data_IF_809395469925
#
_entry.id   IF_809395469925
#
_cell.length_a   1.000
_cell.length_b   1.000
_cell.length_c   1.000
_cell.angle_alpha   90.00
_cell.angle_beta   90.00
_cell.angle_gamma   90.00
#
_symmetry.space_group_name_H-M   'P 1'
#
loop_
_entity.id
_entity.type
_entity.pdbx_description
1 polymer ?
#
# COMPACT_ATOMS: atom_id res chain seq x y z
N UNK A 1 22.35 10.80 -7.54
CA UNK A 1 21.23 10.76 -8.62
C UNK A 1 20.20 10.71 -9.05
N UNK A 2 19.37 11.54 -9.76
CA UNK A 2 18.15 11.47 -9.99
C UNK A 2 17.90 10.85 -11.06
N UNK A 3 17.50 9.79 -10.80
CA UNK A 3 16.73 8.57 -12.35
C UNK A 3 15.20 8.82 -12.16
N UNK A 4 15.05 9.18 -13.94
CA UNK A 4 13.75 9.12 -14.47
C UNK A 4 12.66 8.39 -14.24
N UNK A 5 13.02 6.81 -13.66
CA UNK A 5 12.27 5.87 -13.24
C UNK A 5 13.40 4.82 -12.52
N UNK A 6 12.68 4.27 -11.25
CA UNK A 6 13.34 3.35 -10.47
C UNK A 6 12.29 2.62 -10.07
N UNK A 7 12.77 1.35 -9.83
CA UNK A 7 12.28 -0.36 -9.15
C UNK A 7 13.09 0.04 -7.81
N UNK A 8 11.80 -0.82 -6.78
CA UNK A 8 12.16 -1.42 -5.39
C UNK A 8 11.53 -2.43 -5.25
N UNK A 9 11.76 -3.23 -5.03
CA UNK A 9 10.96 -4.40 -3.81
C UNK A 9 11.21 -4.00 -2.56
N UNK A 10 10.33 -4.54 -1.46
CA UNK A 10 10.14 -4.33 -0.20
C UNK A 10 9.26 -5.10 0.24
N UNK A 11 9.70 -5.48 1.94
CA UNK A 11 9.07 -6.49 2.60
C UNK A 11 8.61 -5.51 3.48
N UNK A 12 7.35 -5.93 4.41
CA UNK A 12 6.78 -5.06 5.43
C UNK A 12 6.33 -5.90 6.58
N UNK A 13 7.35 -6.78 7.24
CA UNK A 13 7.12 -7.57 8.62
C UNK A 13 6.26 -7.65 9.17
N UNK A 14 6.34 -6.32 9.47
CA UNK A 14 4.67 -5.10 10.34
C UNK A 14 4.34 -4.30 9.92
N UNK A 15 3.02 -3.97 10.85
CA UNK A 15 2.33 -2.80 10.18
C UNK A 15 2.80 -1.76 10.18
N UNK A 16 2.77 -1.53 8.86
CA UNK A 16 3.31 -0.12 8.10
C UNK A 16 2.46 1.21 7.64
N UNK A 17 2.29 2.16 8.58
CA UNK A 17 1.49 3.18 7.93
C UNK A 17 2.51 5.00 7.28
N UNK A 18 1.72 4.99 6.08
CA UNK A 18 2.51 6.43 5.62
C UNK A 18 1.76 7.58 6.00
N UNK A 19 1.97 8.56 6.07
CA UNK A 19 1.23 9.96 6.46
C UNK A 19 0.51 10.38 5.17
N UNK A 20 -0.70 10.74 5.00
CA UNK A 20 -1.52 11.20 4.27
C UNK A 20 -1.15 12.73 3.49
N UNK A 21 -0.29 12.45 2.69
CA UNK A 21 0.33 13.58 1.66
C UNK A 21 0.37 13.55 0.10
N UNK A 22 0.65 14.79 -0.36
CA UNK A 22 0.96 14.58 -1.54
C UNK A 22 1.86 13.48 -2.26
N UNK A 23 1.82 12.90 -3.01
CA UNK A 23 3.11 11.70 -3.79
C UNK A 23 3.52 12.93 -4.64
N UNK A 24 5.28 13.11 -4.19
CA UNK A 24 5.91 13.74 -5.60
C UNK A 24 6.76 13.18 -6.59
N UNK A 25 6.25 12.12 -6.87
CA UNK A 25 6.45 11.24 -7.95
C UNK A 25 5.08 10.57 -8.46
N UNK A 26 5.16 10.12 -9.39
CA UNK A 26 4.54 8.86 -10.30
C UNK A 26 4.58 7.75 -9.24
N UNK A 27 4.09 6.37 -9.42
CA UNK A 27 3.86 5.55 -8.49
C UNK A 27 2.80 4.04 -9.00
N UNK A 28 4.11 3.22 -9.45
CA UNK A 28 2.88 1.91 -9.89
C UNK A 28 3.49 1.45 -8.73
N UNK A 29 2.62 0.78 -7.71
CA UNK A 29 2.33 -0.08 -6.56
C UNK A 29 1.87 -1.51 -6.81
N UNK A 30 2.53 -2.78 -6.72
CA UNK A 30 1.91 -4.04 -6.83
C UNK A 30 2.18 -4.82 -5.71
N UNK A 31 1.02 -5.61 -5.13
CA UNK A 31 1.26 -6.48 -3.84
C UNK A 31 1.42 -7.81 -4.67
N UNK A 32 2.70 -8.44 -4.05
CA UNK A 32 3.29 -9.76 -4.51
C UNK A 32 2.24 -10.89 -3.44
N UNK A 33 2.44 -10.17 -2.29
CA UNK A 33 2.00 -11.11 -1.39
C UNK A 33 1.34 -10.14 -0.13
N UNK A 34 0.19 -10.69 0.75
CA UNK A 34 -0.07 -9.76 1.50
C UNK A 34 -1.53 -8.80 1.15
N UNK A 35 -1.44 -7.82 1.81
CA UNK A 35 -2.54 -7.02 2.05
C UNK A 35 -1.96 -5.38 1.79
N UNK A 36 -2.45 -4.60 1.15
CA UNK A 36 -1.88 -3.00 1.24
C UNK A 36 -3.64 -2.56 1.41
N UNK A 37 -3.58 -1.06 2.01
CA UNK A 37 -4.59 -0.14 1.50
C UNK A 37 -3.62 1.29 1.24
N UNK A 38 -4.39 1.54 0.08
CA UNK A 38 -4.25 2.55 -0.39
C UNK A 38 -5.93 4.00 -0.31
N UNK A 39 -5.63 4.34 0.50
CA UNK A 39 -6.26 6.31 0.96
C UNK A 39 -6.53 7.00 -0.44
N UNK A 40 -7.47 6.98 -0.91
CA UNK A 40 -7.29 7.89 -2.13
C UNK A 40 -8.30 8.36 -1.84
N UNK A 41 -8.69 10.06 -1.98
CA UNK A 41 -9.95 10.44 -1.78
C UNK A 41 -10.42 10.23 -0.63
N UNK A 42 -12.03 10.04 -0.53
CA UNK A 42 -12.53 9.43 0.63
C UNK A 42 -12.21 7.65 1.25
N UNK A 43 -12.08 7.35 -0.02
CA UNK A 43 -11.93 5.52 0.27
C UNK A 43 -10.64 5.09 0.54
N UNK A 44 -10.96 4.07 1.21
CA UNK A 44 -9.79 3.69 1.30
C UNK A 44 -9.69 1.87 0.44
N UNK A 45 -8.76 2.07 -0.78
CA UNK A 45 -9.28 0.38 -1.65
C UNK A 45 -7.77 -0.42 -1.07
N UNK A 46 -8.91 -1.82 -0.91
CA UNK A 46 -7.92 -2.89 -0.36
C UNK A 46 -7.13 -3.44 -1.88
N UNK A 47 -5.58 -3.21 -1.67
CA UNK A 47 -4.99 -3.65 -3.24
C UNK A 47 -4.33 -5.51 -2.38
N UNK A 48 -4.89 -6.28 -2.77
CA UNK A 48 -4.82 -7.59 -3.00
C UNK A 48 -3.54 -8.28 -3.56
N UNK A 49 -3.13 -9.54 -2.94
CA UNK A 49 -2.08 -10.32 -3.71
C UNK A 49 -2.19 -10.27 -5.21
N UNK A 50 -1.70 -10.18 -6.26
CA UNK A 50 -1.45 -9.92 -7.96
C UNK A 50 -2.22 -8.42 -8.31
N UNK A 51 -2.65 -8.06 -7.44
CA UNK A 51 -3.10 -6.78 -7.88
C UNK A 51 -2.03 -5.51 -7.73
N UNK A 52 -2.50 -4.77 -9.08
CA UNK A 52 -1.45 -3.48 -8.75
C UNK A 52 -2.15 -2.18 -8.83
N UNK A 53 -1.97 -1.14 -8.69
CA UNK A 53 -2.27 0.21 -8.50
C UNK A 53 -1.31 1.54 -8.75
N UNK A 54 -1.69 1.84 -9.64
CA UNK A 54 -1.03 3.17 -10.13
C UNK A 54 -1.55 4.62 -9.16
N UNK A 55 -0.74 5.59 -8.69
CA UNK A 55 -0.68 6.90 -7.78
C UNK A 55 0.14 7.76 -8.95
N UNK A 56 -1.05 8.87 -9.55
CA UNK A 56 -0.12 10.22 -10.33
C UNK A 56 0.60 10.65 -9.01
N UNK A 57 1.54 11.24 -9.93
CA UNK A 57 2.01 13.06 -8.93
C UNK A 57 0.89 13.09 -8.66
N UNK A 58 1.66 14.46 -7.22
CA UNK A 58 0.67 15.15 -6.88
C UNK A 58 -0.76 14.86 -5.91
N UNK A 59 -0.61 12.77 -6.19
CA UNK A 59 -2.49 12.61 -5.41
C UNK A 59 -2.07 12.88 -4.26
N UNK A 60 -3.37 13.25 -3.27
CA UNK A 60 -2.72 13.10 -2.34
C UNK A 60 -3.65 11.77 -1.80
N UNK A 61 -2.64 10.80 -1.18
CA UNK A 61 -2.88 9.25 -0.64
C UNK A 61 -2.14 8.95 0.74
N UNK A 62 -2.75 8.12 1.64
CA UNK A 62 -2.09 7.49 2.24
C UNK A 62 -1.88 5.59 2.26
N UNK A 63 -0.89 5.03 2.46
CA UNK A 63 -0.74 3.58 2.18
C UNK A 63 -0.42 3.16 3.79
N UNK A 64 -1.21 2.14 4.01
CA UNK A 64 -1.05 1.10 5.02
C UNK A 64 -0.92 -0.37 4.34
N UNK A 65 0.34 -0.81 4.75
CA UNK A 65 0.81 -2.19 4.36
C UNK A 65 0.51 -3.17 5.99
N UNK A 66 -0.19 -3.76 5.71
CA UNK A 66 -0.01 -5.27 6.76
C UNK A 66 0.96 -5.58 6.88
N UNK A 67 1.21 -6.57 8.29
CA UNK A 67 2.12 -7.75 8.80
C UNK A 67 2.53 -8.72 7.72
N UNK A 68 3.97 -9.01 7.05
CA UNK A 68 4.23 -10.17 5.79
C UNK A 68 3.96 -9.95 4.85
N UNK A 69 3.53 -7.98 4.18
CA UNK A 69 3.25 -8.00 2.64
C UNK A 69 4.47 -7.54 2.28
N UNK A 70 4.59 -8.13 1.00
CA UNK A 70 5.67 -8.09 -0.38
C UNK A 70 5.03 -7.41 -1.46
N UNK A 71 6.27 -6.21 -1.62
CA UNK A 71 5.54 -5.17 -2.99
C UNK A 71 6.67 -5.18 -3.69
N UNK A 72 6.24 -5.06 -5.15
CA UNK A 72 7.28 -4.11 -5.92
C UNK A 72 6.61 -2.21 -6.19
N UNK A 73 7.30 -1.73 -6.25
CA UNK A 73 7.25 -0.20 -6.61
C UNK A 73 7.99 0.16 -7.91
N UNK A 74 7.27 1.18 -8.65
CA UNK A 74 8.06 1.25 -9.59
C UNK A 74 7.48 2.98 -9.43
N UNK A 75 8.69 4.02 -9.32
CA UNK A 75 8.37 5.06 -9.00
C UNK A 75 9.14 5.83 -10.04
N UNK A 76 8.53 7.34 -10.48
CA UNK A 76 8.54 7.79 -12.06
C UNK A 76 8.63 9.54 -11.94
N UNK A 77 9.54 9.84 -11.81
CA UNK A 77 10.14 11.61 -11.94
C UNK A 77 8.74 12.53 -12.34
N UNK A 78 8.46 13.41 -11.70
CA UNK A 78 7.23 13.97 -12.83
C UNK A 78 7.71 14.92 -13.30
N UNK A 79 8.97 15.22 -13.89
CA UNK A 79 9.63 15.52 -15.11
C UNK A 79 9.88 15.01 -15.82
N UNK A 80 9.38 13.55 -15.92
CA UNK A 80 9.47 12.95 -17.42
C UNK A 80 8.56 13.62 -18.26
N UNK A 81 8.39 13.67 -19.69
CA UNK A 81 7.87 14.35 -20.51
C UNK A 81 7.08 13.49 -21.58
N UNK A 82 7.05 11.78 -20.63
CA UNK A 82 5.85 11.12 -21.40
C UNK A 82 4.67 11.57 -20.58
N UNK A 83 3.67 11.10 -21.63
CA UNK A 83 2.23 11.05 -21.18
C UNK A 83 1.73 10.04 -20.16
N UNK A 84 1.48 10.38 -18.88
CA UNK A 84 1.45 9.32 -17.71
C UNK A 84 -0.34 9.60 -17.43
N UNK A 85 -0.99 8.50 -17.37
CA UNK A 85 -2.15 8.67 -16.63
C UNK A 85 -2.49 9.67 -15.43
N UNK A 86 -3.39 10.43 -15.50
CA UNK A 86 -3.57 11.35 -14.38
C UNK A 86 -4.90 11.43 -13.70
N UNK A 87 -5.14 10.00 -13.63
CA UNK A 87 -6.18 9.29 -12.61
C UNK A 87 -5.81 8.05 -12.06
N UNK A 88 -5.72 7.87 -10.71
CA UNK A 88 -4.97 6.78 -9.88
C UNK A 88 -6.01 5.71 -9.50
N UNK A 89 -5.90 4.18 -9.65
CA UNK A 89 -6.28 3.44 -9.61
C UNK A 89 -5.59 2.47 -10.25
N UNK A 90 -6.51 0.87 -9.76
CA UNK A 90 -6.02 -0.11 -10.49
C UNK A 90 -6.20 -0.18 -11.96
N UNK A 91 -4.99 -1.06 -11.85
CA UNK A 91 -4.37 -0.78 -13.55
C UNK A 91 -4.15 -2.65 -13.68
N UNK A 92 -4.20 -3.17 -14.91
CA UNK A 92 -4.59 -4.39 -15.34
C UNK A 92 -3.00 -4.20 -16.19
N UNK A 93 -1.34 -4.90 -16.10
CA UNK A 93 -0.51 -5.10 -16.32
C UNK A 93 -0.73 -5.79 -17.69
N UNK A 94 -0.22 -5.04 -19.35
CA UNK A 94 0.11 -6.64 -20.01
C UNK A 94 0.85 -7.56 -20.00
N UNK A 95 1.00 -7.93 -20.51
CA UNK A 95 2.25 -8.80 -20.60
C UNK A 95 3.71 -8.92 -20.52
N UNK A 96 4.04 -7.34 -21.47
CA UNK A 96 5.33 -6.99 -21.42
C UNK A 96 5.65 -6.45 -19.91
N UNK A 97 4.78 -5.75 -20.01
CA UNK A 97 4.86 -4.82 -17.97
C UNK A 97 5.13 -5.89 -17.02
N UNK A 98 4.39 -7.35 -17.04
CA UNK A 98 3.93 -8.23 -16.48
C UNK A 98 5.48 -8.97 -16.09
N UNK A 99 5.99 -9.29 -17.50
CA UNK A 99 7.29 -9.78 -17.31
C UNK A 99 8.44 -9.22 -16.95
N UNK A 100 8.57 -7.89 -17.10
CA UNK A 100 9.74 -6.80 -16.84
C UNK A 100 9.52 -6.92 -15.29
N UNK A 101 8.49 -6.68 -14.30
CA UNK A 101 8.00 -6.75 -13.25
C UNK A 101 8.61 -7.88 -12.48
N UNK A 102 8.04 -8.72 -12.59
CA UNK A 102 8.57 -10.43 -12.52
C UNK A 102 10.21 -10.40 -12.51
N UNK A 103 10.99 -10.02 -13.44
CA UNK A 103 12.36 -10.04 -13.51
C UNK A 103 13.08 -8.97 -12.94
N UNK A 104 12.37 -7.62 -12.93
CA UNK A 104 12.77 -6.52 -12.03
C UNK A 104 12.60 -7.36 -10.58
N UNK A 105 11.84 -7.96 -9.92
CA UNK A 105 11.97 -8.50 -8.59
C UNK A 105 12.74 -9.26 -8.23
N UNK A 106 13.34 -10.11 -9.25
CA UNK A 106 14.67 -11.00 -9.05
C UNK A 106 15.98 -10.52 -8.09
N UNK A 107 16.46 -10.58 -7.06
CA UNK A 107 17.37 -10.36 -6.01
C UNK A 107 18.86 -10.35 -7.12
N UNK A 108 18.96 -10.72 -7.93
CA UNK A 108 20.27 -10.93 -8.49
C UNK A 108 20.60 -10.72 -9.89
N UNK A 109 20.19 -8.67 -10.18
CA UNK A 109 20.29 -8.63 -11.39
C UNK A 109 21.07 -7.19 -11.29
N UNK A 110 22.06 -7.53 -12.16
CA UNK A 110 23.22 -6.21 -12.15
C UNK A 110 22.99 -5.41 -12.45
N UNK A 111 22.66 -4.12 -11.87
CA UNK A 111 22.22 -2.74 -12.45
C UNK A 111 22.11 -2.54 -13.96
N UNK A 112 23.01 -2.45 -14.77
CA UNK A 112 23.32 -2.42 -16.15
C UNK A 112 22.32 -3.17 -17.02
N UNK A 113 21.26 -4.11 -16.24
CA UNK A 113 20.86 -5.59 -16.87
C UNK A 113 19.21 -4.17 -16.56
N UNK A 114 19.22 -3.19 -15.00
CA UNK A 114 17.87 -3.39 -15.21
C UNK A 114 17.45 -1.79 -15.79
N UNK A 115 18.41 -0.54 -16.11
CA UNK A 115 18.34 0.34 -16.80
C UNK A 115 17.78 -0.22 -18.16
N UNK A 116 17.98 -0.47 -19.26
CA UNK A 116 17.28 -0.57 -20.37
C UNK A 116 15.62 -1.41 -19.96
N UNK A 117 15.83 -2.15 -18.69
CA UNK A 117 14.25 -2.58 -18.50
C UNK A 117 13.16 -1.61 -18.69
N UNK A 118 14.19 -0.99 -17.40
CA UNK A 118 12.88 0.47 -16.90
C UNK A 118 12.59 1.16 -17.63
N UNK A 119 13.46 1.90 -19.02
CA UNK A 119 13.30 2.78 -19.86
C UNK A 119 12.43 1.88 -20.75
N UNK A 120 12.03 0.42 -21.35
CA UNK A 120 11.05 0.02 -21.40
C UNK A 120 9.91 0.10 -21.13
N UNK A 121 9.89 -0.23 -19.63
CA UNK A 121 8.74 -0.26 -18.66
C UNK A 121 7.85 1.07 -18.92
N UNK A 122 9.14 1.99 -18.74
CA UNK A 122 8.75 3.92 -18.44
C UNK A 122 7.65 3.83 -19.99
N UNK A 123 8.38 3.49 -21.22
CA UNK A 123 7.38 4.02 -22.22
C UNK A 123 5.85 2.86 -22.35
N UNK A 124 5.77 1.90 -21.76
CA UNK A 124 4.23 1.38 -21.76
C UNK A 124 3.61 1.64 -20.63
N UNK A 125 4.22 2.59 -19.49
CA UNK A 125 3.32 3.22 -18.62
C UNK A 125 1.98 4.26 -18.98
N UNK A 126 2.67 4.75 -20.24
CA UNK A 126 1.66 5.69 -20.69
C UNK A 126 0.50 4.47 -21.62
N UNK A 127 0.54 3.81 -21.69
CA UNK A 127 -0.86 2.64 -22.18
C UNK A 127 -1.79 2.06 -20.83
N UNK A 128 -1.62 2.41 -19.86
CA UNK A 128 -2.49 2.24 -18.78
C UNK A 128 -3.79 2.87 -18.21
N UNK A 129 -4.74 2.16 -17.54
CA UNK A 129 -6.04 2.64 -18.06
C UNK A 129 -6.59 2.90 -16.21
N UNK A 130 -5.98 3.30 -15.64
CA UNK A 130 -6.47 3.28 -13.79
C UNK A 130 -7.73 3.47 -13.69
N UNK A 131 -8.31 2.70 -13.06
CA UNK A 131 -9.75 2.87 -12.70
C UNK A 131 -9.95 2.59 -11.15
N UNK A 132 -10.79 2.82 -10.26
CA UNK A 132 -11.12 3.02 -9.40
C UNK A 132 -12.44 2.06 -8.93
N UNK A 133 -12.17 0.95 -8.76
CA UNK A 133 -13.31 -0.38 -8.68
C UNK A 133 -13.30 -0.68 -6.96
N UNK A 134 -14.06 -0.24 -6.53
CA UNK A 134 -14.74 -1.01 -4.98
C UNK A 134 -14.88 -2.60 -4.98
N UNK A 135 -13.80 -2.99 -4.40
CA UNK A 135 -13.68 -5.03 -4.55
C UNK A 135 -14.66 -4.96 -3.06
N UNK A 136 -15.26 -6.45 -2.82
CA UNK A 136 -16.01 -6.56 -2.11
C UNK A 136 -14.90 -6.25 -0.20
N UNK A 137 -13.63 -6.49 -0.37
CA UNK A 137 -12.64 -6.46 0.52
C UNK A 137 -12.62 -5.06 1.06
N UNK A 138 -12.48 -4.21 0.06
CA UNK A 138 -12.32 -2.80 0.09
C UNK A 138 -13.66 -1.78 0.75
N UNK A 139 -15.09 -2.64 -0.06
CA UNK A 139 -16.45 -2.05 0.78
C UNK A 139 -16.53 -2.77 2.26
N UNK A 140 -16.04 -3.84 2.25
CA UNK A 140 -16.05 -4.80 3.92
C UNK A 140 -15.31 -3.50 4.63
N UNK A 141 -13.68 -3.35 4.33
CA UNK A 141 -12.71 -2.43 5.07
C UNK A 141 -13.36 -1.01 5.03
N UNK A 142 -13.85 -0.25 4.42
CA UNK A 142 -14.53 0.91 5.00
C UNK A 142 -15.56 1.42 5.70
N UNK A 143 -16.31 -0.16 5.67
CA UNK A 143 -17.65 -0.45 6.57
C UNK A 143 -17.36 -0.69 7.94
N UNK A 144 -16.23 -1.07 7.93
CA UNK A 144 -15.65 -1.76 9.19
C UNK A 144 -15.89 -0.79 10.56
N UNK A 145 -15.89 -1.27 11.83
CA UNK A 145 -16.16 -0.83 12.85
C UNK A 145 -15.73 -2.17 14.14
N UNK A 146 -14.99 -1.51 15.15
CA UNK A 146 -14.72 -2.22 16.64
C UNK A 146 -15.85 -3.33 17.16
N UNK A 147 -17.48 -2.61 16.98
CA UNK A 147 -17.61 -3.51 17.77
C UNK A 147 -18.85 -4.21 17.13
N UNK A 148 -18.95 -3.64 15.66
CA UNK A 148 -19.84 -4.48 14.52
C UNK A 148 -19.34 -5.61 14.12
N UNK A 149 -19.86 -6.84 13.68
CA UNK A 149 -19.95 -7.80 13.30
C UNK A 149 -19.88 -7.79 11.94
N UNK A 150 -18.69 -8.02 11.58
CA UNK A 150 -18.05 -8.30 9.94
C UNK A 150 -17.46 -9.43 9.22
N UNK A 151 -17.17 -9.18 8.08
CA UNK A 151 -17.22 -10.08 7.12
C UNK A 151 -15.96 -10.62 6.94
N UNK A 152 -15.33 -9.50 7.47
CA UNK A 152 -13.42 -9.59 7.42
C UNK A 152 -12.92 -10.77 8.53
N UNK A 153 -11.90 -11.28 7.97
CA UNK A 153 -10.90 -12.31 8.68
C UNK A 153 -10.69 -11.53 10.14
N UNK A 154 -10.82 -12.40 11.15
CA UNK A 154 -10.14 -11.74 12.71
C UNK A 154 -8.81 -11.30 12.56
N UNK A 155 -7.67 -11.82 11.61
CA UNK A 155 -6.66 -11.18 11.37
C UNK A 155 -6.83 -9.74 10.61
N UNK A 156 -7.08 -9.84 9.84
CA UNK A 156 -7.32 -7.96 9.11
C UNK A 156 -8.16 -7.36 10.09
N UNK A 157 -9.29 -7.74 10.55
CA UNK A 157 -10.02 -7.33 12.27
C UNK A 157 -9.01 -6.48 13.07
N UNK A 158 -7.98 -7.47 13.33
CA UNK A 158 -6.90 -7.55 14.50
C UNK A 158 -6.08 -5.98 14.12
N UNK A 159 -5.84 -6.29 12.94
CA UNK A 159 -4.60 -5.44 12.13
C UNK A 159 -5.34 -4.11 12.03
N UNK A 160 -7.11 -3.75 11.66
CA UNK A 160 -7.60 -2.67 11.64
C UNK A 160 -7.68 -2.20 12.96
N UNK A 161 -7.95 -2.83 13.71
CA UNK A 161 -8.04 -1.99 15.39
C UNK A 161 -7.01 -2.06 16.23
N UNK A 162 -5.48 -2.67 15.69
CA UNK A 162 -4.12 -2.11 15.62
C UNK A 162 -3.67 -0.41 15.57
N UNK A 163 -4.57 -0.50 14.21
CA UNK A 163 -4.29 0.88 13.41
C UNK A 163 -5.01 1.86 14.00
N UNK A 164 -6.49 1.74 14.46
CA UNK A 164 -7.41 2.71 14.66
C UNK A 164 -6.90 3.20 16.32
N UNK A 165 -5.68 2.11 17.46
CA UNK A 165 -5.21 2.55 18.61
C UNK A 165 -4.48 3.29 18.32
N UNK A 166 -3.85 3.66 17.39
CA UNK A 166 -2.25 4.12 16.87
C UNK A 166 -3.17 5.48 16.31
N UNK A 167 -4.35 5.49 15.92
CA UNK A 167 -4.63 6.97 15.03
C UNK A 167 -5.14 7.48 16.17
N UNK A 168 -6.06 7.12 17.23
CA UNK A 168 -6.47 8.04 18.64
C UNK A 168 -5.21 8.29 19.58
N UNK A 169 -4.09 7.51 19.65
CA UNK A 169 -3.07 8.19 20.23
C UNK A 169 -2.44 9.31 19.35
N UNK A 170 -2.29 8.95 18.02
CA UNK A 170 -1.70 10.30 17.31
C UNK A 170 -2.35 11.49 17.85
N UNK A 171 -4.16 10.97 17.59
CA UNK A 171 -5.03 12.43 17.96
C UNK A 171 -4.79 12.63 19.59
N UNK A 172 -4.11 12.42 19.98
CA UNK A 172 -3.64 12.72 22.00
C UNK A 172 -4.65 12.33 22.39
N UNK A 173 -5.28 11.39 22.39
CA UNK A 173 -5.93 10.26 23.26
C UNK A 173 -4.70 9.35 24.39
N UNK A 174 -5.32 9.37 25.53
CA UNK A 174 -4.19 8.28 26.27
C UNK A 174 -4.57 7.19 26.33
N UNK A 175 -3.58 6.25 25.88
CA UNK A 175 -2.99 4.89 26.04
C UNK A 175 -4.36 4.07 26.83
N UNK A 176 -4.21 4.02 28.21
CA UNK A 176 -5.45 3.89 28.79
C UNK A 176 -6.57 3.84 28.51
N UNK A 177 -7.36 4.64 28.09
CA UNK A 177 -8.32 4.87 27.74
C UNK A 177 -8.91 4.36 25.94
N UNK A 178 -7.54 4.38 24.65
CA UNK A 178 -7.55 3.79 23.65
C UNK A 178 -7.84 2.28 24.16
N UNK A 179 -6.60 1.41 25.21
CA UNK A 179 -7.27 0.03 25.66
C UNK A 179 -8.46 0.04 26.36
N UNK A 180 -8.77 0.55 26.97
CA UNK A 180 -10.69 0.80 27.75
C UNK A 180 -11.44 0.44 26.36
N UNK A 181 -11.42 1.48 25.61
CA UNK A 181 -12.28 1.49 24.84
C UNK A 181 -12.44 0.61 23.24
N UNK A 182 -11.23 -0.14 22.99
CA UNK A 182 -10.95 -1.15 21.85
C UNK A 182 -10.39 -2.37 22.78
N UNK A 183 -10.02 -2.49 23.61
CA UNK A 183 -9.25 -3.87 24.06
C UNK A 183 -10.02 -4.30 25.45
N UNK A 184 -11.42 -3.64 25.81
CA UNK A 184 -11.91 -4.14 27.04
C UNK A 184 -10.92 -4.00 28.12
N UNK A 185 -10.18 -2.90 28.56
CA UNK A 185 -8.68 -2.93 29.53
C UNK A 185 -7.56 -4.05 29.70
N UNK A 186 -7.88 -4.30 28.78
CA UNK A 186 -6.47 -5.74 28.56
C UNK A 186 -5.44 -5.08 27.99
N UNK A 187 -4.86 -4.37 28.72
CA UNK A 187 -3.08 -4.30 28.57
C UNK A 187 -2.30 -5.09 28.43
N UNK A 188 -2.20 -6.34 28.70
CA UNK A 188 -1.09 -7.15 28.49
C UNK A 188 -1.54 -7.55 27.10
N UNK A 189 -2.88 -8.08 26.54
CA UNK A 189 -2.94 -8.34 25.37
C UNK A 189 -2.84 -7.16 24.40
N UNK A 190 -3.06 -6.20 24.26
CA UNK A 190 -2.60 -4.57 23.96
C UNK A 190 -1.19 -5.31 23.57
N UNK A 191 -0.59 -4.97 24.41
CA UNK A 191 1.13 -4.79 24.51
C UNK A 191 1.46 -6.48 23.74
N UNK A 192 1.14 -7.23 23.71
CA UNK A 192 1.59 -8.19 22.81
C UNK A 192 1.26 -8.56 21.39
N UNK A 193 0.41 -7.82 20.92
CA UNK A 193 -0.24 -7.40 20.26
C UNK A 193 0.31 -6.15 19.23
N UNK A 194 0.67 -5.06 19.97
CA UNK A 194 1.91 -4.39 19.43
C UNK A 194 2.95 -5.03 19.25
N UNK A 195 3.73 -5.25 20.08
CA UNK A 195 4.85 -6.46 19.58
C UNK A 195 4.68 -7.58 18.12
N UNK A 196 3.50 -8.42 18.01
CA UNK A 196 3.26 -8.78 17.02
C UNK A 196 3.09 -7.78 16.02
N UNK A 197 2.00 -6.87 15.91
CA UNK A 197 1.95 -6.39 14.82
C UNK A 197 2.74 -4.86 14.35
N UNK A 198 3.56 -4.38 15.25
CA UNK A 198 4.24 -3.02 14.91
C UNK A 198 5.80 -3.15 15.09
N UNK A 199 6.02 -4.79 15.69
CA UNK A 199 7.48 -4.93 16.10
C UNK A 199 7.99 -4.45 17.66
N UNK A 200 7.45 -3.44 18.11
CA UNK A 200 7.57 -2.73 19.25
C UNK A 200 7.30 -3.46 20.82
#
# INVERSE_FOLDING_TARGET
MHYAISHQVQHYSFLSTTPRKKVLKHMLLRVDQGLALLKLGKTEYAVEAGQTVWIPFDSLCSLTFFPNTHIQRIEVSSRVTSRLPKQGGFVQLNELCTALLNRLGEQQQAHEKTVPMLAVFKQELSLLAPELNESEMTQAINHWKVDVKSTLSSEVQLVLKMREAGKRMLSGQKQAQVVADLFGNQMEAYLQLRSALLGE
#
